data_IF_004499307843
#
_entry.id   IF_004499307843
#
_cell.length_a   1.000
_cell.length_b   1.000
_cell.length_c   1.000
_cell.angle_alpha   90.00
_cell.angle_beta   90.00
_cell.angle_gamma   90.00
#
_symmetry.space_group_name_H-M   'P 1'
#
loop_
_entity.id
_entity.type
_entity.pdbx_description
1 polymer ?
#
# COMPACT_ATOMS: atom_id res chain seq x y z
N UNK A 1 21.88 19.25 11.05
CA UNK A 1 22.73 18.56 9.53
C UNK A 1 21.16 17.81 9.10
N UNK A 2 21.33 18.18 8.08
CA UNK A 2 19.97 17.65 7.18
C UNK A 2 19.57 16.39 7.34
N UNK A 3 20.50 15.16 7.76
CA UNK A 3 20.34 13.95 7.98
C UNK A 3 20.11 13.76 9.53
N UNK A 4 20.13 14.53 10.36
CA UNK A 4 19.23 14.07 11.43
C UNK A 4 17.42 14.42 11.85
N UNK A 5 17.40 16.20 10.43
CA UNK A 5 16.03 15.76 10.56
C UNK A 5 15.50 14.78 9.57
N UNK A 6 15.91 14.27 8.77
CA UNK A 6 15.48 13.51 8.07
C UNK A 6 15.36 12.06 9.09
N UNK A 7 16.05 11.80 9.90
CA UNK A 7 16.14 10.66 10.95
C UNK A 7 14.71 11.05 11.94
N UNK A 8 14.80 11.82 12.22
CA UNK A 8 13.70 12.19 12.86
C UNK A 8 12.00 12.06 12.21
N UNK A 9 12.08 12.02 11.25
CA UNK A 9 10.61 11.77 10.29
C UNK A 9 10.26 10.45 10.22
N UNK A 10 11.20 9.50 10.72
CA UNK A 10 10.82 8.33 11.19
C UNK A 10 10.45 7.99 12.37
N UNK A 11 10.37 9.02 13.31
CA UNK A 11 9.97 8.94 15.28
C UNK A 11 8.90 8.24 15.33
N UNK A 12 8.53 7.81 16.23
CA UNK A 12 7.14 7.32 16.66
C UNK A 12 6.45 8.45 16.88
N UNK A 13 6.89 9.60 17.69
CA UNK A 13 5.97 10.78 18.13
C UNK A 13 5.83 11.76 16.72
N UNK A 14 4.42 11.76 16.31
CA UNK A 14 3.97 12.92 15.38
C UNK A 14 4.19 14.12 15.41
N UNK A 15 4.87 14.61 16.66
CA UNK A 15 5.15 16.17 16.73
C UNK A 15 6.50 16.30 16.50
N UNK A 16 7.24 15.24 16.35
CA UNK A 16 8.72 15.09 16.60
C UNK A 16 8.91 15.32 14.72
N UNK A 17 8.19 14.21 14.35
CA UNK A 17 7.86 14.41 12.59
C UNK A 17 7.39 15.62 11.43
N UNK A 18 6.70 16.20 12.37
CA UNK A 18 6.00 17.40 12.17
C UNK A 18 7.18 18.51 12.26
N UNK A 19 7.50 18.63 12.99
CA UNK A 19 8.60 19.53 13.57
C UNK A 19 9.67 19.48 12.69
N UNK A 20 10.67 17.99 12.32
CA UNK A 20 11.28 18.00 11.30
C UNK A 20 10.79 17.78 9.75
N UNK A 21 9.84 17.63 9.46
CA UNK A 21 9.26 18.13 8.46
C UNK A 21 9.33 19.68 7.99
N UNK A 22 8.51 20.34 9.15
CA UNK A 22 8.65 21.82 8.61
C UNK A 22 9.91 22.60 8.52
N UNK A 23 10.87 22.14 9.67
CA UNK A 23 12.17 22.69 9.48
C UNK A 23 13.10 22.60 8.17
N UNK A 24 12.36 21.27 7.31
CA UNK A 24 13.06 20.91 6.33
C UNK A 24 12.27 21.19 4.74
N UNK A 25 11.13 22.14 4.87
CA UNK A 25 10.35 22.64 4.13
C UNK A 25 10.82 24.18 4.55
N UNK A 26 11.07 24.68 5.31
CA UNK A 26 12.03 25.98 5.82
C UNK A 26 13.47 25.93 4.99
N UNK A 27 13.95 24.77 5.21
CA UNK A 27 15.44 25.28 4.40
C UNK A 27 15.17 24.80 3.19
N UNK A 28 13.99 23.63 2.45
CA UNK A 28 13.86 24.37 0.80
C UNK A 28 13.53 25.75 0.62
N UNK A 29 12.57 26.27 0.80
CA UNK A 29 11.89 27.74 1.04
C UNK A 29 13.06 28.67 1.11
N UNK A 30 14.52 28.31 2.15
CA UNK A 30 15.74 29.30 1.71
C UNK A 30 16.71 29.34 1.16
N UNK A 31 16.30 28.46 -0.08
CA UNK A 31 17.49 27.55 -0.74
C UNK A 31 18.42 26.70 -0.28
N UNK A 32 18.49 26.42 1.05
CA UNK A 32 19.41 25.10 1.28
C UNK A 32 19.36 24.17 0.78
N UNK A 33 18.32 23.45 0.87
CA UNK A 33 18.00 22.30 0.23
C UNK A 33 17.20 22.30 -1.46
N UNK A 34 17.91 21.88 -2.41
CA UNK A 34 17.13 21.62 -3.54
C UNK A 34 16.24 20.66 -3.85
N UNK A 35 15.24 20.60 -4.39
CA UNK A 35 14.51 19.76 -4.50
C UNK A 35 14.60 19.63 -6.18
N UNK A 36 14.31 18.22 -7.16
CA UNK A 36 14.12 18.54 -8.45
C UNK A 36 12.41 19.13 -8.59
N UNK A 37 12.64 19.54 -10.30
CA UNK A 37 11.24 19.54 -10.42
C UNK A 37 10.67 17.86 -10.71
N UNK A 38 9.37 17.74 -10.53
CA UNK A 38 8.26 16.31 -10.52
C UNK A 38 9.29 15.74 -12.16
N UNK A 39 9.07 14.56 -12.29
CA UNK A 39 9.30 14.05 -13.22
C UNK A 39 8.13 13.31 -13.74
N UNK A 40 8.53 12.18 -14.27
CA UNK A 40 6.55 11.55 -14.80
C UNK A 40 6.90 9.79 -14.01
N UNK A 41 7.72 9.51 -12.89
CA UNK A 41 8.02 8.53 -12.56
C UNK A 41 6.95 8.54 -11.15
N UNK A 42 6.39 7.61 -10.54
CA UNK A 42 4.94 7.07 -9.60
C UNK A 42 5.46 6.16 -8.41
N UNK A 43 5.30 6.24 -7.49
CA UNK A 43 4.98 4.64 -6.44
C UNK A 43 3.67 5.40 -5.48
N UNK A 44 2.65 4.53 -6.01
CA UNK A 44 1.29 4.92 -5.43
C UNK A 44 0.97 3.63 -4.60
N UNK A 45 1.85 2.84 -4.53
CA UNK A 45 1.64 1.49 -3.61
C UNK A 45 3.18 1.10 -2.59
N UNK A 46 2.69 2.13 -1.38
CA UNK A 46 3.99 1.66 -0.33
C UNK A 46 3.23 1.60 0.96
N UNK A 47 3.44 0.76 1.86
CA UNK A 47 2.95 0.74 3.25
C UNK A 47 4.35 1.69 3.99
N UNK A 48 3.34 2.75 5.08
CA UNK A 48 4.13 2.95 6.44
C UNK A 48 4.33 1.90 7.75
N UNK A 49 4.94 2.19 8.31
CA UNK A 49 5.40 2.14 9.49
C UNK A 49 3.91 1.76 10.68
N UNK A 50 2.95 1.93 10.43
CA UNK A 50 1.31 1.89 10.36
C UNK A 50 0.91 0.06 10.00
N UNK A 51 1.38 -0.03 9.44
CA UNK A 51 1.11 -1.78 9.02
C UNK A 51 2.53 -2.26 9.04
N UNK A 52 3.53 -2.06 8.01
CA UNK A 52 4.82 -2.85 8.34
C UNK A 52 5.36 -2.01 6.62
N UNK A 53 6.44 -1.33 6.92
CA UNK A 53 7.43 -1.02 6.09
C UNK A 53 9.04 -1.91 6.58
N UNK A 54 9.39 -2.06 5.47
CA UNK A 54 10.68 -2.56 5.83
C UNK A 54 12.06 -2.11 5.85
N UNK A 55 11.95 -0.98 5.75
CA UNK A 55 12.83 0.65 6.27
C UNK A 55 12.57 1.57 6.96
N UNK A 56 11.26 1.34 7.80
CA UNK A 56 10.82 2.15 8.99
C UNK A 56 10.11 2.99 8.07
N UNK A 57 10.38 3.44 7.36
CA UNK A 57 9.35 4.82 6.64
C UNK A 57 8.18 5.02 7.44
N UNK A 58 7.96 6.38 8.05
CA UNK A 58 7.03 7.11 8.54
C UNK A 58 5.90 7.36 6.91
N UNK A 59 4.53 8.41 7.09
CA UNK A 59 4.22 8.56 5.95
C UNK A 59 5.13 10.01 5.46
N UNK A 60 5.02 10.66 7.00
CA UNK A 60 6.33 11.87 6.30
C UNK A 60 7.37 12.04 5.62
N UNK A 61 7.89 10.78 6.01
CA UNK A 61 9.30 10.59 5.50
C UNK A 61 9.27 10.28 4.21
N UNK A 62 8.53 9.08 3.87
CA UNK A 62 8.04 8.63 2.73
C UNK A 62 7.85 9.51 1.59
N UNK A 63 7.09 10.55 2.06
CA UNK A 63 6.86 12.00 1.20
C UNK A 63 7.92 12.64 0.87
N UNK A 64 8.72 12.55 2.14
CA UNK A 64 9.71 13.63 1.62
C UNK A 64 10.84 13.37 1.06
N UNK A 65 10.59 12.05 1.24
CA UNK A 65 11.96 10.98 -0.02
C UNK A 65 11.57 10.72 -1.25
N UNK A 66 9.95 10.93 -1.45
CA UNK A 66 9.38 10.89 -2.72
C UNK A 66 9.66 12.24 -3.46
N UNK A 67 9.12 13.23 -2.77
CA UNK A 67 9.56 14.95 -3.24
C UNK A 67 11.00 15.01 -3.72
N UNK A 68 12.31 14.31 -2.76
CA UNK A 68 13.50 14.32 -2.70
C UNK A 68 13.61 13.58 -4.13
N UNK A 69 13.37 13.03 -4.71
CA UNK A 69 13.45 11.86 -5.74
C UNK A 69 12.98 12.61 -7.07
N UNK A 70 12.14 13.32 -6.89
CA UNK A 70 10.94 14.27 -7.81
C UNK A 70 9.84 13.25 -8.34
N UNK A 71 9.52 12.76 -8.02
CA UNK A 71 8.38 11.57 -8.23
C UNK A 71 6.96 12.58 -8.88
N UNK A 72 6.21 12.30 -9.94
CA UNK A 72 5.25 13.10 -10.51
C UNK A 72 4.19 12.55 -9.32
N UNK A 73 3.76 11.45 -8.59
CA UNK A 73 2.60 11.02 -7.70
C UNK A 73 2.89 10.34 -7.02
N UNK A 74 2.93 10.10 -5.46
CA UNK A 74 2.92 9.72 -4.37
C UNK A 74 2.01 8.83 -3.68
N UNK A 75 1.85 7.53 -3.11
CA UNK A 75 0.87 7.29 -2.63
C UNK A 75 1.18 6.28 -1.38
N UNK A 76 0.47 6.32 -0.36
CA UNK A 76 0.60 5.51 0.70
C UNK A 76 -0.28 4.42 0.98
N UNK A 77 -0.57 3.13 1.05
CA UNK A 77 -1.29 2.26 1.19
C UNK A 77 -1.24 0.66 2.55
N UNK A 78 -1.68 1.10 3.60
CA UNK A 78 -1.43 -0.16 4.82
C UNK A 78 -2.31 -0.95 5.15
N UNK A 79 -1.91 -2.19 5.45
CA UNK A 79 -2.35 -3.37 5.92
C UNK A 79 -3.80 -3.17 6.80
N UNK A 80 -5.08 -2.76 6.53
CA UNK A 80 -6.07 -2.61 7.25
C UNK A 80 -6.47 -1.48 8.51
N UNK A 81 -5.64 -0.69 7.87
CA UNK A 81 -6.01 0.76 8.19
C UNK A 81 -5.70 2.02 7.92
N UNK A 82 -6.21 3.22 8.20
CA UNK A 82 -5.95 4.62 7.04
C UNK A 82 -5.05 5.21 8.39
N UNK A 83 -4.80 4.93 9.30
CA UNK A 83 -3.49 5.86 9.97
C UNK A 83 -2.58 6.91 9.68
N UNK A 84 -2.27 6.23 8.53
CA UNK A 84 -1.31 7.36 7.54
C UNK A 84 -1.73 8.27 6.82
N UNK A 85 -3.28 8.01 6.63
CA UNK A 85 -3.81 9.04 5.52
C UNK A 85 -3.65 10.45 5.45
N UNK A 86 -4.36 11.03 7.57
CA UNK A 86 -3.79 12.47 7.48
C UNK A 86 -2.64 13.04 7.50
N UNK A 87 -1.55 12.28 8.18
CA UNK A 87 -0.16 12.84 8.00
C UNK A 87 0.00 12.77 6.49
N UNK A 88 0.37 11.73 5.72
CA UNK A 88 0.43 12.22 4.38
C UNK A 88 0.10 12.74 3.82
N UNK A 89 -1.17 12.95 3.60
CA UNK A 89 -1.62 14.20 2.45
C UNK A 89 -1.34 15.51 3.00
N UNK A 90 -1.48 15.67 4.99
CA UNK A 90 -0.73 17.08 5.16
C UNK A 90 0.85 17.23 4.37
N UNK A 91 1.91 15.78 4.56
CA UNK A 91 3.40 15.79 4.41
C UNK A 91 3.11 16.74 3.14
N UNK A 92 2.41 15.70 1.84
CA UNK A 92 2.37 15.96 0.69
C UNK A 92 2.29 17.04 0.14
N UNK A 93 1.45 17.68 1.05
CA UNK A 93 0.74 18.98 0.05
C UNK A 93 1.86 20.11 0.83
N UNK A 94 2.50 20.27 2.13
CA UNK A 94 3.62 21.06 2.52
C UNK A 94 4.80 20.83 1.75
N UNK A 95 5.01 19.66 1.07
CA UNK A 95 5.86 19.62 0.13
C UNK A 95 6.18 19.94 -1.71
N UNK A 96 4.13 20.26 -2.14
CA UNK A 96 4.38 20.49 -3.12
C UNK A 96 4.26 18.77 -4.08
N UNK A 97 4.09 17.95 -3.33
CA UNK A 97 3.99 16.49 -3.77
C UNK A 97 2.18 16.23 -3.92
N UNK A 98 2.03 15.66 -5.03
CA UNK A 98 1.08 15.10 -5.63
C UNK A 98 0.75 13.37 -4.77
N UNK A 99 0.27 13.69 -4.15
CA UNK A 99 -0.19 12.36 -2.80
C UNK A 99 -1.65 12.00 -3.06
N UNK A 100 -1.81 10.89 -2.54
CA UNK A 100 -3.15 9.81 -2.26
C UNK A 100 -2.94 9.20 -1.39
N UNK A 101 -3.99 8.55 -0.63
CA UNK A 101 -3.89 7.05 0.51
C UNK A 101 -4.53 6.00 0.00
N UNK A 102 -4.36 5.20 0.97
CA UNK A 102 -5.41 3.92 0.42
C UNK A 102 -4.75 3.01 1.97
N UNK A 103 -5.65 1.80 1.53
CA UNK A 103 -5.66 0.63 2.14
C UNK A 103 -5.57 -0.95 1.89
N UNK A 104 -4.70 -1.51 2.31
CA UNK A 104 -4.84 -3.31 1.42
C UNK A 104 -5.69 -4.07 2.16
N UNK A 105 -6.10 -4.86 1.97
CA UNK A 105 -6.56 -6.28 2.83
C UNK A 105 -6.80 -7.55 2.15
N UNK A 106 -6.70 -8.71 2.64
CA UNK A 106 -7.40 -9.72 2.16
C UNK A 106 -8.62 -10.09 2.18
N UNK A 107 -9.10 -10.32 1.10
CA UNK A 107 -10.62 -10.73 0.88
C UNK A 107 -10.49 -12.18 0.06
N UNK A 108 -12.10 -12.00 0.85
CA UNK A 108 -12.85 -13.75 -0.17
C UNK A 108 -13.44 -13.62 -0.86
N UNK A 109 -13.04 -14.00 -2.60
CA UNK A 109 -13.83 -13.95 -3.57
C UNK A 109 -15.06 -15.38 -3.58
N UNK A 110 -16.24 -15.58 -3.54
CA UNK A 110 -16.86 -17.00 -3.70
C UNK A 110 -17.30 -17.99 -4.72
N UNK A 111 -16.89 -16.84 -6.17
CA UNK A 111 -16.46 -17.04 -7.16
C UNK A 111 -15.23 -17.61 -7.78
N UNK A 112 -14.32 -17.76 -7.00
CA UNK A 112 -12.78 -17.64 -7.26
C UNK A 112 -12.73 -18.90 -5.68
N UNK A 113 -13.13 -19.51 -5.13
CA UNK A 113 -13.37 -20.41 -3.64
C UNK A 113 -12.11 -21.22 -3.96
N UNK A 114 -12.24 -21.76 -5.16
CA UNK A 114 -11.02 -22.97 -5.38
C UNK A 114 -10.49 -22.97 -6.20
N UNK A 115 -9.61 -21.21 -6.71
CA UNK A 115 -8.57 -20.60 -7.43
C UNK A 115 -7.68 -20.11 -6.70
N UNK A 116 -6.09 -20.20 -6.81
CA UNK A 116 -5.33 -19.67 -6.35
C UNK A 116 -5.43 -18.04 -7.20
N UNK A 117 -5.12 -17.09 -6.42
CA UNK A 117 -5.14 -15.41 -6.66
C UNK A 117 -3.77 -15.00 -6.53
N UNK A 118 -3.80 -13.57 -6.05
CA UNK A 118 -3.07 -12.64 -5.28
C UNK A 118 -2.43 -13.21 -4.32
N UNK A 119 -3.25 -14.17 -3.50
CA UNK A 119 -2.52 -14.41 -2.92
C UNK A 119 -2.03 -16.08 -2.37
N UNK A 120 -0.56 -16.32 -2.38
CA UNK A 120 -0.48 -17.54 -2.92
C UNK A 120 -0.28 -18.94 -1.79
N UNK A 121 -1.25 -19.91 -2.74
CA UNK A 121 -1.72 -20.96 -2.01
C UNK A 121 -2.52 -21.24 -1.22
N UNK A 122 -3.39 -19.61 -1.35
CA UNK A 122 -4.73 -19.83 -0.41
C UNK A 122 -6.15 -19.48 -1.35
N UNK A 123 -6.77 -20.87 -1.84
CA UNK A 123 -7.93 -20.37 -2.81
C UNK A 123 -9.04 -19.45 -2.25
N UNK A 124 -9.61 -19.06 -3.22
CA UNK A 124 -10.47 -18.08 -3.03
C UNK A 124 -9.99 -16.84 -2.38
N UNK A 125 -8.80 -15.98 -1.90
CA UNK A 125 -8.54 -15.08 -1.39
C UNK A 125 -7.50 -14.35 -2.16
N UNK A 126 -7.66 -12.96 -2.30
CA UNK A 126 -7.15 -12.33 -2.93
C UNK A 126 -6.77 -10.89 -2.11
N UNK A 127 -5.77 -10.34 -1.92
CA UNK A 127 -4.95 -8.86 -2.16
C UNK A 127 -6.05 -7.97 -2.56
N UNK A 128 -6.80 -7.12 -1.66
CA UNK A 128 -7.63 -6.13 -2.66
C UNK A 128 -7.14 -4.58 -1.90
N UNK A 129 -7.42 -3.55 -2.59
CA UNK A 129 -7.50 -2.18 -2.12
C UNK A 129 -8.43 -1.17 -2.20
N UNK A 130 -8.09 -0.46 -1.43
CA UNK A 130 -9.27 0.86 -1.65
C UNK A 130 -8.03 2.64 -1.80
N UNK A 131 -8.32 3.24 -2.28
CA UNK A 131 -7.19 4.10 -2.94
C UNK A 131 -8.17 5.83 -2.96
N UNK A 132 -6.95 6.82 -2.81
CA UNK A 132 -7.98 8.42 -2.79
C UNK A 132 -9.11 8.03 -1.67
N UNK A 133 -8.78 7.47 -0.06
CA UNK A 133 -9.68 7.48 0.70
C UNK A 133 -10.09 9.74 1.34
N UNK A 134 -10.75 10.34 1.73
CA UNK A 134 -10.99 12.02 1.62
C UNK A 134 -10.35 12.12 2.78
N UNK A 135 -10.39 11.15 4.22
CA UNK A 135 -10.61 11.23 5.58
C UNK A 135 -10.35 9.82 5.33
N UNK A 136 -9.61 9.59 6.87
CA UNK A 136 -9.32 8.91 8.03
C UNK A 136 -10.79 8.93 9.31
N UNK A 137 -11.07 9.36 9.06
CA UNK A 137 -12.41 9.85 9.73
C UNK A 137 -13.93 9.20 9.15
N UNK A 138 -13.73 8.18 9.95
CA UNK A 138 -15.03 7.26 9.48
C UNK A 138 -15.92 7.06 10.56
N UNK A 139 -17.34 6.86 10.69
CA UNK A 139 -17.97 6.98 11.81
C UNK A 139 -19.32 5.63 11.01
N UNK A 140 -19.86 5.34 12.05
CA UNK A 140 -21.17 4.17 12.08
C UNK A 140 -20.73 2.52 11.43
N UNK A 141 -21.22 2.76 10.42
CA UNK A 141 -20.85 1.59 9.57
C UNK A 141 -19.83 0.88 9.18
N UNK A 142 -19.00 2.16 8.52
CA UNK A 142 -18.06 2.38 7.73
C UNK A 142 -16.41 2.25 8.91
N UNK A 143 -16.78 2.81 10.19
CA UNK A 143 -15.99 2.90 11.32
C UNK A 143 -15.82 1.11 11.62
N UNK A 144 -16.69 0.60 12.49
CA UNK A 144 -17.09 -0.51 12.80
C UNK A 144 -16.28 -2.11 11.73
N UNK A 145 -16.53 -1.88 10.09
CA UNK A 145 -15.84 -2.41 9.13
C UNK A 145 -14.84 -2.28 9.33
N UNK A 146 -13.74 -0.86 9.01
CA UNK A 146 -12.46 -1.09 9.57
C UNK A 146 -11.84 -1.57 10.74
N UNK A 147 -12.65 -1.13 11.72
CA UNK A 147 -12.20 -2.03 13.18
C UNK A 147 -12.29 -3.31 13.42
N UNK A 148 -13.31 -3.89 12.10
CA UNK A 148 -13.20 -5.30 12.21
C UNK A 148 -12.35 -6.11 11.44
N UNK A 149 -11.82 -4.99 10.71
CA UNK A 149 -10.66 -5.88 9.83
C UNK A 149 -9.60 -6.16 10.55
N UNK A 150 -9.06 -4.99 11.16
CA UNK A 150 -7.70 -5.16 12.06
C UNK A 150 -8.19 -6.03 13.42
N UNK A 151 -9.64 -6.31 14.30
CA UNK A 151 -9.71 -7.33 15.06
C UNK A 151 -9.78 -8.70 14.29
N UNK A 152 -10.12 -9.09 13.40
CA UNK A 152 -9.39 -10.30 12.44
C UNK A 152 -8.20 -10.20 12.20
N UNK A 153 -7.43 -9.73 11.56
CA UNK A 153 -6.01 -9.37 11.45
C UNK A 153 -5.65 -9.68 12.91
N UNK A 154 -5.14 -9.04 14.16
CA UNK A 154 -5.10 -9.20 15.26
C UNK A 154 -5.41 -10.52 15.77
N UNK A 155 -6.65 -11.51 15.29
CA UNK A 155 -6.52 -12.58 16.24
C UNK A 155 -6.11 -13.73 15.59
N UNK A 156 -5.93 -13.92 14.20
CA UNK A 156 -5.11 -14.79 13.32
C UNK A 156 -3.80 -14.15 13.81
N UNK A 157 -3.08 -13.26 14.27
CA UNK A 157 -1.39 -13.03 14.82
C UNK A 157 -1.59 -13.95 16.18
N UNK A 158 -2.28 -13.84 17.04
CA UNK A 158 -2.53 -14.08 18.26
C UNK A 158 -2.35 -15.49 18.28
N UNK A 159 -3.12 -16.45 17.04
CA UNK A 159 -4.07 -17.80 17.15
C UNK A 159 -2.49 -18.60 16.70
N UNK A 160 -1.74 -17.61 15.52
CA UNK A 160 -0.46 -18.21 15.34
C UNK A 160 0.85 -18.05 16.05
N UNK A 161 1.34 -16.88 16.36
CA UNK A 161 2.08 -16.72 18.01
C UNK A 161 1.78 -17.63 18.90
N UNK A 162 0.43 -18.30 19.17
CA UNK A 162 -0.07 -18.90 20.08
C UNK A 162 0.68 -20.74 19.88
N UNK A 163 0.62 -20.75 18.38
CA UNK A 163 1.16 -22.22 18.20
C UNK A 163 3.15 -22.12 17.95
N UNK A 164 3.14 -20.66 17.43
CA UNK A 164 4.95 -20.28 17.12
C UNK A 164 5.59 -20.66 18.63
N UNK A 165 5.17 -19.91 19.78
CA UNK A 165 5.51 -19.50 21.47
C UNK A 165 5.70 -21.16 21.93
N UNK A 166 4.74 -22.25 21.13
CA UNK A 166 5.11 -23.58 21.48
C UNK A 166 6.25 -24.44 20.83
N UNK A 167 6.29 -24.25 19.67
CA UNK A 167 7.44 -24.74 19.11
C UNK A 167 8.85 -23.95 19.50
N UNK A 168 8.76 -22.40 19.81
CA UNK A 168 9.74 -21.80 19.72
C UNK A 168 10.35 -21.89 21.44
N UNK A 169 9.53 -22.59 21.97
CA UNK A 169 9.91 -22.89 23.71
C UNK A 169 12.03 -22.74 23.46
N UNK A 170 12.43 -22.25 24.46
CA UNK A 170 11.84 -21.62 25.71
C UNK A 170 11.68 -20.15 25.20
N UNK A 171 11.93 -19.73 23.73
CA UNK A 171 11.45 -18.34 23.34
C UNK A 171 9.87 -18.19 23.40
N UNK A 172 9.24 -17.21 23.70
CA UNK A 172 7.82 -17.04 24.15
C UNK A 172 7.64 -15.56 23.77
N UNK A 173 6.82 -14.79 23.52
CA UNK A 173 6.48 -13.75 23.02
C UNK A 173 4.73 -13.75 23.86
N UNK A 174 4.84 -12.35 24.04
CA UNK A 174 3.70 -11.64 24.50
C UNK A 174 3.33 -11.25 23.79
N UNK A 175 2.28 -10.59 22.83
CA UNK A 175 1.86 -10.03 21.67
C UNK A 175 1.31 -8.45 21.90
N UNK A 176 1.18 -8.22 23.30
CA UNK A 176 1.23 -6.42 23.54
C UNK A 176 2.40 -5.81 23.87
N UNK A 177 3.12 -6.46 24.75
CA UNK A 177 4.75 -6.04 25.30
C UNK A 177 5.63 -6.27 24.53
N UNK A 178 5.74 -7.16 23.73
CA UNK A 178 6.92 -7.81 22.19
C UNK A 178 6.52 -7.43 20.98
N UNK A 179 5.58 -7.51 20.68
CA UNK A 179 4.69 -7.20 19.33
C UNK A 179 4.35 -5.74 18.99
N UNK A 180 3.17 -5.31 19.51
CA UNK A 180 2.69 -4.25 19.28
C UNK A 180 3.57 -2.90 19.62
N UNK A 181 4.28 -2.94 20.21
CA UNK A 181 5.17 -2.03 20.38
C UNK A 181 6.01 -1.66 19.58
N UNK A 182 6.37 -2.15 18.27
CA UNK A 182 7.04 -2.48 17.03
C UNK A 182 6.33 -1.75 15.94
N UNK A 183 4.78 -1.04 16.47
CA UNK A 183 4.18 -0.10 15.15
C UNK A 183 3.50 0.77 15.94
N UNK A 184 3.36 1.59 15.82
CA UNK A 184 2.72 2.62 16.68
C UNK A 184 1.38 2.81 16.81
N UNK A 185 0.64 2.12 15.82
CA UNK A 185 -0.79 2.21 16.16
C UNK A 185 -1.27 0.99 16.62
N UNK A 186 -0.46 -0.12 16.73
CA UNK A 186 -0.58 -1.28 17.48
C UNK A 186 -1.32 -1.87 16.24
N UNK A 187 -0.69 -1.90 15.16
CA UNK A 187 -1.58 -2.50 13.59
C UNK A 187 -0.27 -4.14 13.36
N UNK A 188 -0.02 -4.65 13.82
CA UNK A 188 1.36 -5.64 14.10
C UNK A 188 1.01 -6.73 12.05
N UNK A 189 1.32 -6.83 11.75
CA UNK A 189 1.35 -7.95 10.92
C UNK A 189 2.79 -9.03 11.31
N UNK A 190 2.61 -10.22 10.78
CA UNK A 190 3.37 -11.35 10.80
C UNK A 190 5.03 -11.21 11.08
N UNK A 191 5.35 -9.87 9.95
CA UNK A 191 6.80 -9.59 9.80
C UNK A 191 7.06 -9.04 11.71
N UNK A 192 6.22 -8.52 11.59
CA UNK A 192 7.03 -7.86 13.27
C UNK A 192 6.97 -9.02 14.11
N UNK A 193 6.12 -9.83 14.09
CA UNK A 193 6.12 -11.20 14.92
C UNK A 193 7.24 -11.73 14.67
N UNK A 194 7.98 -11.96 13.37
CA UNK A 194 9.30 -12.40 13.32
C UNK A 194 10.02 -11.32 13.93
N UNK A 195 10.41 -10.46 13.95
CA UNK A 195 11.45 -9.19 14.67
C UNK A 195 11.33 -9.52 15.96
N UNK A 196 10.06 -9.79 16.72
CA UNK A 196 9.68 -9.84 17.95
C UNK A 196 10.51 -11.15 18.39
N UNK A 197 10.42 -11.95 17.98
CA UNK A 197 11.00 -13.23 18.27
C UNK A 197 12.40 -13.49 17.90
N UNK A 198 12.58 -12.75 16.87
CA UNK A 198 14.28 -12.74 16.54
C UNK A 198 14.87 -11.90 18.51
N UNK A 199 14.24 -10.91 18.55
CA UNK A 199 14.83 -10.33 19.76
C UNK A 199 14.55 -10.89 20.91
N UNK A 200 13.26 -11.71 21.09
CA UNK A 200 13.31 -12.21 22.44
C UNK A 200 14.12 -13.57 22.88
N UNK A 201 14.81 -13.90 21.31
CA UNK A 201 15.55 -14.93 21.35
C UNK A 201 17.02 -14.47 21.64
N UNK A 202 17.33 -13.06 20.76
CA UNK A 202 18.89 -12.85 22.03
C UNK A 202 18.18 -12.38 23.50
N UNK A 203 17.33 -11.95 23.57
CA UNK A 203 17.39 -11.41 25.20
C UNK A 203 17.33 -12.91 26.06
N UNK A 204 16.77 -13.92 25.86
CA UNK A 204 17.07 -15.27 26.19
C UNK A 204 18.43 -15.98 25.91
N UNK A 205 19.04 -15.51 25.09
CA UNK A 205 20.65 -16.53 24.93
C UNK A 205 21.42 -15.28 24.54
N UNK A 206 22.42 -15.26 25.64
CA UNK A 206 23.39 -14.78 25.90
C UNK A 206 24.54 -14.82 25.15
N UNK A 207 24.71 -15.90 24.73
CA UNK A 207 26.18 -16.41 23.88
C UNK A 207 25.20 -16.69 22.28
N UNK A 208 26.07 -16.02 21.07
CA UNK A 208 25.78 -15.77 19.66
C UNK A 208 25.93 -17.61 19.43
N UNK A 209 27.00 -17.95 19.54
CA UNK A 209 27.18 -19.48 19.17
C UNK A 209 25.57 -20.53 19.59
N UNK A 210 25.04 -20.27 21.17
CA UNK A 210 23.66 -20.75 21.87
C UNK A 210 22.58 -20.58 21.12
N UNK A 211 22.51 -19.34 20.53
CA UNK A 211 21.63 -18.30 19.39
C UNK A 211 21.34 -19.06 18.50
N UNK A 212 22.52 -19.32 17.77
CA UNK A 212 22.50 -19.68 16.28
C UNK A 212 22.11 -21.52 16.15
N UNK A 213 22.42 -22.08 16.95
CA UNK A 213 22.31 -23.67 17.16
C UNK A 213 21.00 -23.67 17.82
N UNK A 214 20.29 -22.87 18.71
CA UNK A 214 18.54 -22.74 18.76
C UNK A 214 18.16 -22.81 17.57
N UNK A 215 18.13 -21.44 17.09
CA UNK A 215 17.95 -21.32 15.77
C UNK A 215 17.61 -22.20 14.36
N UNK A 216 19.04 -22.92 14.49
CA UNK A 216 19.13 -23.98 13.62
C UNK A 216 18.52 -25.20 13.55
N UNK A 217 18.27 -25.54 15.19
CA UNK A 217 17.81 -26.19 15.61
C UNK A 217 16.07 -26.44 15.05
N UNK A 218 15.77 -25.15 15.63
CA UNK A 218 14.19 -24.43 15.67
C UNK A 218 13.60 -24.60 13.94
N UNK A 219 14.52 -23.94 13.08
CA UNK A 219 14.20 -23.50 11.78
C UNK A 219 14.49 -24.90 10.97
N UNK A 220 15.26 -26.29 11.02
CA UNK A 220 15.50 -27.04 10.98
C UNK A 220 16.64 -26.75 9.57
N UNK A 221 17.87 -25.58 9.29
CA UNK A 221 18.49 -25.20 8.49
C UNK A 221 19.61 -24.50 9.19
N UNK A 222 20.59 -24.95 8.49
CA UNK A 222 21.94 -24.06 9.02
C UNK A 222 21.41 -22.41 9.12
N UNK A 223 21.51 -21.63 10.40
CA UNK A 223 21.51 -20.00 10.28
C UNK A 223 22.90 -19.42 10.37
N UNK A 224 23.40 -18.45 9.82
CA UNK A 224 24.65 -18.28 10.21
C UNK A 224 24.73 -17.06 10.92
N UNK A 225 26.31 -17.04 11.94
CA UNK A 225 25.94 -16.01 12.64
C UNK A 225 25.93 -14.48 12.33
N UNK A 226 26.14 -13.89 11.12
CA UNK A 226 25.90 -12.81 10.29
C UNK A 226 24.97 -12.23 10.40
N UNK A 227 23.68 -13.48 10.62
CA UNK A 227 22.08 -13.20 10.71
C UNK A 227 21.80 -12.56 12.16
N UNK A 228 22.46 -12.97 13.23
CA UNK A 228 22.25 -12.91 14.22
C UNK A 228 21.99 -11.06 14.38
N UNK A 229 21.36 -10.86 15.72
CA UNK A 229 19.84 -11.66 16.33
C UNK A 229 18.72 -11.72 15.04
N UNK A 230 18.53 -10.38 14.24
CA UNK A 230 17.57 -9.50 13.22
C UNK A 230 17.65 -9.83 11.73
N UNK A 231 19.32 -10.31 11.51
CA UNK A 231 19.52 -10.56 10.14
C UNK A 231 18.13 -10.70 9.06
N UNK A 232 18.50 -10.69 7.59
CA UNK A 232 16.78 -10.36 6.82
C UNK A 232 16.78 -12.12 6.57
N UNK A 233 18.34 -12.50 6.48
CA UNK A 233 17.68 -14.07 5.34
C UNK A 233 17.15 -14.85 7.10
N UNK A 234 17.74 -14.45 8.29
CA UNK A 234 16.76 -14.89 9.41
C UNK A 234 15.76 -14.38 9.77
N UNK A 235 15.32 -13.45 9.52
CA UNK A 235 13.43 -13.17 9.73
C UNK A 235 12.48 -13.77 8.47
N UNK A 236 13.13 -13.81 7.26
CA UNK A 236 12.64 -14.87 6.27
C UNK A 236 13.14 -15.94 6.36
N UNK A 237 13.61 -16.45 6.73
CA UNK A 237 13.48 -18.28 7.34
C UNK A 237 12.71 -18.52 9.06
N UNK A 238 12.62 -17.28 9.58
CA UNK A 238 11.90 -17.68 10.97
C UNK A 238 10.21 -17.72 10.11
N UNK A 239 9.72 -16.80 9.42
CA UNK A 239 8.15 -16.72 9.12
C UNK A 239 8.17 -17.73 8.04
N UNK A 240 9.26 -18.36 7.11
CA UNK A 240 8.95 -19.39 6.04
C UNK A 240 8.75 -20.58 6.61
N UNK A 241 9.36 -20.55 7.91
CA UNK A 241 9.55 -22.40 8.58
C UNK A 241 8.39 -22.36 9.54
N UNK A 242 8.06 -21.14 9.95
CA UNK A 242 7.58 -20.84 11.28
C UNK A 242 5.65 -20.85 10.91
N UNK A 243 5.56 -19.86 10.08
CA UNK A 243 4.42 -19.16 9.37
C UNK A 243 3.74 -19.21 8.08
N UNK A 244 4.31 -20.24 7.27
CA UNK A 244 3.85 -20.56 5.81
C UNK A 244 3.91 -21.70 5.84
N UNK A 245 2.82 -22.24 4.62
CA UNK A 245 2.82 -23.84 4.45
C UNK A 245 3.45 -24.32 5.04
N UNK A 246 3.06 -25.34 5.90
CA UNK A 246 4.01 -26.56 6.39
C UNK A 246 4.44 -26.15 7.71
N UNK A 247 4.63 -24.76 7.63
CA UNK A 247 5.32 -24.44 9.31
C UNK A 247 3.76 -24.19 10.46
N UNK A 248 3.91 -24.96 11.82
CA UNK A 248 3.45 -24.93 13.01
C UNK A 248 2.47 -23.93 13.13
N UNK A 249 3.13 -22.56 12.27
CA UNK A 249 1.69 -21.11 12.81
C UNK A 249 0.71 -21.09 11.34
N UNK A 250 1.19 -22.54 10.61
CA UNK A 250 0.00 -22.01 9.39
C UNK A 250 -1.29 -22.52 9.64
N UNK A 251 -2.14 -21.92 9.07
CA UNK A 251 -3.49 -22.72 9.23
C UNK A 251 -4.01 -22.18 7.89
N UNK A 252 -4.77 -23.25 7.47
CA UNK A 252 -5.36 -23.21 5.91
C UNK A 252 -6.65 -21.90 6.27
N UNK A 253 -6.38 -20.79 5.69
CA UNK A 253 -7.58 -20.30 6.03
C UNK A 253 -9.18 -20.58 5.50
N UNK A 254 -10.14 -20.34 6.32
CA UNK A 254 -11.83 -20.95 6.36
C UNK A 254 -12.70 -19.83 5.55
N UNK A 255 -13.59 -20.36 4.82
CA UNK A 255 -14.59 -19.99 4.72
C UNK A 255 -15.45 -19.05 6.19
N UNK A 256 -14.43 -17.81 6.34
CA UNK A 256 -15.13 -16.57 7.43
C UNK A 256 -14.20 -16.17 8.08
N UNK A 257 -12.85 -16.41 7.57
CA UNK A 257 -11.37 -15.66 8.08
C UNK A 257 -10.94 -14.24 7.50
N UNK A 258 -12.10 -14.00 6.61
CA UNK A 258 -11.65 -12.73 5.40
C UNK A 258 -13.11 -12.27 5.13
N UNK A 259 -13.37 -10.67 5.14
CA UNK A 259 -14.37 -10.10 4.29
C UNK A 259 -14.60 -10.89 3.17
N UNK A 260 -15.52 -10.57 2.49
CA UNK A 260 -16.00 -10.74 1.41
C UNK A 260 -15.31 -9.65 0.47
N UNK A 261 -15.00 -9.70 -0.91
CA UNK A 261 -14.86 -8.68 -1.55
C UNK A 261 -16.19 -7.60 -1.61
N UNK A 262 -17.23 -8.04 -1.97
CA UNK A 262 -18.19 -7.22 -2.32
C UNK A 262 -18.44 -6.30 -1.29
N UNK A 263 -18.43 -7.07 0.06
CA UNK A 263 -18.77 -6.17 1.32
C UNK A 263 -17.55 -4.95 1.30
N UNK A 264 -16.41 -5.31 1.32
CA UNK A 264 -15.19 -4.73 1.11
C UNK A 264 -15.31 -3.28 -0.23
N UNK A 265 -15.93 -3.39 -1.22
CA UNK A 265 -16.17 -2.54 -2.44
C UNK A 265 -16.84 -1.85 -1.56
N UNK A 266 -17.68 -2.17 -1.10
CA UNK A 266 -19.45 -1.67 -0.58
C UNK A 266 -18.46 -0.56 0.58
N UNK A 267 -17.72 -0.64 1.49
CA UNK A 267 -17.30 -0.21 2.35
C UNK A 267 -16.29 1.08 1.84
N UNK A 268 -15.15 0.65 1.18
CA UNK A 268 -14.47 1.50 0.39
C UNK A 268 -15.25 2.59 -0.66
N UNK A 269 -16.26 2.41 -1.09
CA UNK A 269 -17.32 3.36 -1.80
C UNK A 269 -17.85 3.91 -1.10
N UNK A 270 -18.52 3.84 -0.09
CA UNK A 270 -19.02 4.33 1.47
C UNK A 270 -17.88 5.29 1.69
N UNK A 271 -16.99 5.16 1.66
CA UNK A 271 -15.82 5.74 2.52
C UNK A 271 -15.43 6.60 1.43
N UNK A 272 -15.48 6.75 0.75
CA UNK A 272 -15.15 8.18 -0.69
C UNK A 272 -14.09 7.46 -1.65
N UNK A 273 -13.45 6.61 -1.21
CA UNK A 273 -12.71 5.79 -2.00
C UNK A 273 -12.65 5.11 -3.35
N UNK A 274 -11.52 4.52 -4.18
CA UNK A 274 -11.53 3.72 -5.16
C UNK A 274 -11.43 2.57 -4.55
N UNK A 275 -12.39 1.23 -5.02
CA UNK A 275 -11.80 0.07 -5.05
C UNK A 275 -11.27 -0.68 -6.05
N UNK A 276 -10.25 -1.28 -5.68
CA UNK A 276 -8.82 -1.56 -6.83
C UNK A 276 -8.39 -2.86 -6.91
N UNK A 277 -8.42 -3.74 -7.67
CA UNK A 277 -8.26 -5.30 -8.13
C UNK A 277 -6.97 -5.05 -7.61
N UNK A 278 -6.52 -6.17 -7.42
CA UNK A 278 -4.96 -6.30 -6.81
C UNK A 278 -4.50 -7.47 -8.06
N UNK A 279 -3.37 -7.64 -8.86
CA UNK A 279 -2.59 -8.79 -9.76
C UNK A 279 -1.20 -8.81 -9.43
N UNK A 280 -1.01 -10.18 -9.36
CA UNK A 280 0.20 -10.33 -8.59
C UNK A 280 1.47 -10.64 -10.26
N UNK A 281 1.13 -11.49 -11.33
CA UNK A 281 2.36 -11.90 -12.20
C UNK A 281 0.81 -12.62 -13.15
N UNK A 282 -0.19 -12.97 -13.22
CA UNK A 282 -0.57 -13.96 -13.91
C UNK A 282 -0.43 -15.45 -14.11
N UNK A 283 0.29 -15.79 -13.36
CA UNK A 283 -0.03 -17.33 -13.41
C UNK A 283 -0.19 -17.88 -12.36
N UNK A 284 -0.87 -17.32 -11.46
CA UNK A 284 -1.84 -18.24 -10.91
C UNK A 284 -3.62 -18.88 -11.08
N UNK A 285 -3.79 -19.63 -11.16
CA UNK A 285 -4.96 -19.84 -11.53
C UNK A 285 -6.46 -19.07 -11.71
N UNK A 286 -6.14 -18.64 -10.91
CA UNK A 286 -7.15 -17.18 -10.78
C UNK A 286 -7.04 -16.50 -11.42
N UNK A 287 -5.51 -15.62 -12.10
CA UNK A 287 -5.13 -14.80 -13.02
C UNK A 287 -5.13 -15.22 -14.27
N UNK A 288 -4.57 -16.62 -14.76
CA UNK A 288 -4.99 -16.64 -16.34
C UNK A 288 -6.41 -16.65 -16.79
N UNK A 289 -7.42 -16.09 -15.66
CA UNK A 289 -8.76 -16.56 -16.41
C UNK A 289 -9.00 -14.72 -15.77
N UNK A 290 -7.66 -13.62 -15.86
CA UNK A 290 -8.41 -12.39 -15.09
C UNK A 290 -9.54 -11.46 -15.82
N UNK A 291 -10.03 -11.91 -16.96
CA UNK A 291 -11.31 -11.25 -17.22
C UNK A 291 -12.67 -11.37 -16.68
N UNK A 292 -12.50 -13.08 -15.81
CA UNK A 292 -14.02 -13.15 -15.16
C UNK A 292 -13.60 -12.76 -13.98
N UNK A 293 -12.11 -12.49 -13.42
CA UNK A 293 -11.84 -12.46 -12.31
C UNK A 293 -12.27 -10.26 -11.72
N UNK A 294 -11.57 -9.69 -13.40
CA UNK A 294 -12.23 -8.40 -13.19
C UNK A 294 -13.55 -8.30 -13.52
N UNK A 295 -14.27 -8.84 -14.26
CA UNK A 295 -16.10 -8.95 -14.33
C UNK A 295 -16.30 -8.74 -13.29
N UNK A 296 -16.15 -9.90 -12.12
CA UNK A 296 -16.78 -9.80 -10.47
C UNK A 296 -16.17 -8.73 -9.98
N UNK A 297 -14.86 -8.45 -10.07
CA UNK A 297 -14.98 -6.84 -9.13
C UNK A 297 -15.36 -5.68 -9.52
N UNK A 298 -15.91 -6.03 -10.82
CA UNK A 298 -16.04 -4.05 -11.29
C UNK A 298 -17.63 -4.69 -11.00
N UNK A 299 -18.60 -5.28 -11.34
CA UNK A 299 -19.60 -6.19 -10.90
C UNK A 299 -20.46 -5.56 -9.12
N UNK A 300 -19.01 -5.63 -8.32
CA UNK A 300 -19.25 -5.24 -6.81
C UNK A 300 -18.80 -4.01 -6.66
N UNK A 301 -18.29 -3.29 -7.72
CA UNK A 301 -18.15 -1.65 -7.21
C UNK A 301 -16.23 -1.71 -7.91
N UNK A 302 -15.38 -2.18 -7.59
CA UNK A 302 -14.16 -2.18 -8.46
C UNK A 302 -13.66 -1.08 -9.81
N UNK A 303 -12.65 -0.61 -9.40
CA UNK A 303 -12.76 0.84 -10.27
C UNK A 303 -11.01 0.98 -10.82
N UNK A 304 -10.78 0.13 -10.47
CA UNK A 304 -9.14 0.27 -10.80
C UNK A 304 -8.59 -1.02 -10.62
N UNK A 305 -6.95 -0.94 -11.45
CA UNK A 305 -6.12 -2.40 -10.93
C UNK A 305 -4.73 -1.64 -10.79
N UNK A 306 -4.67 -2.23 -9.98
CA UNK A 306 -3.00 -2.56 -8.95
C UNK A 306 -2.29 -3.44 -9.39
N UNK A 307 -0.92 -2.81 -9.86
CA UNK A 307 -0.21 -3.75 -10.21
C UNK A 307 1.46 -3.58 -9.36
N UNK A 308 2.21 -4.50 -9.13
CA UNK A 308 3.88 -4.26 -8.36
C UNK A 308 4.41 -4.56 -9.86
N UNK A 309 5.00 -3.62 -10.34
CA UNK A 309 5.96 -4.24 -12.12
C UNK A 309 6.91 -4.67 -11.54
N UNK A 310 8.16 -4.37 -10.87
CA UNK A 310 8.97 -4.96 -10.45
C UNK A 310 9.14 -6.85 -10.12
N UNK A 311 8.10 -6.90 -10.23
CA UNK A 311 7.54 -8.53 -9.73
C UNK A 311 7.67 -9.26 -11.12
N UNK A 312 7.50 -8.34 -12.09
CA UNK A 312 7.04 -9.22 -13.37
C UNK A 312 7.66 -8.57 -14.99
N UNK A 313 9.16 -8.48 -14.75
CA UNK A 313 10.34 -8.30 -15.83
C UNK A 313 11.53 -8.43 -15.37
N UNK A 314 12.69 -8.37 -16.13
CA UNK A 314 13.97 -8.27 -15.63
C UNK A 314 14.33 -9.57 -15.52
N UNK A 315 15.75 -9.66 -15.21
CA UNK A 315 16.48 -11.16 -15.01
C UNK A 315 16.54 -11.87 -14.52
N UNK A 316 15.96 -13.14 -14.53
CA UNK A 316 15.53 -13.91 -14.00
C UNK A 316 14.22 -14.29 -13.55
N UNK A 317 13.29 -12.95 -14.59
CA UNK A 317 11.76 -13.28 -14.24
C UNK A 317 11.35 -14.02 -15.56
N UNK A 318 10.71 -15.11 -15.63
CA UNK A 318 10.57 -15.62 -17.11
C UNK A 318 9.55 -14.90 -17.93
N UNK A 319 10.05 -15.34 -19.55
CA UNK A 319 9.05 -14.23 -20.45
C UNK A 319 7.69 -14.14 -20.09
N UNK A 320 7.00 -15.43 -19.65
CA UNK A 320 5.75 -15.46 -19.87
C UNK A 320 5.01 -14.38 -18.73
N UNK A 321 5.56 -13.86 -17.37
CA UNK A 321 5.49 -12.83 -16.65
C UNK A 321 5.33 -11.21 -17.20
N UNK A 322 6.31 -11.08 -18.05
CA UNK A 322 6.37 -10.24 -18.76
C UNK A 322 5.17 -9.74 -19.59
N UNK A 323 5.01 -11.02 -20.85
CA UNK A 323 3.85 -11.44 -21.32
C UNK A 323 2.84 -10.79 -20.52
N UNK A 324 2.91 -11.59 -19.92
CA UNK A 324 1.25 -11.64 -18.95
C UNK A 324 0.87 -9.69 -17.99
N UNK A 325 2.01 -9.32 -17.89
CA UNK A 325 2.08 -7.95 -17.50
C UNK A 325 1.42 -6.79 -18.77
N UNK A 326 1.76 -6.77 -19.66
CA UNK A 326 1.61 -5.96 -21.07
C UNK A 326 -0.07 -6.43 -21.33
N UNK A 327 -0.67 -7.23 -21.16
CA UNK A 327 -2.14 -8.28 -21.42
C UNK A 327 -2.43 -7.77 -20.16
N UNK A 328 -2.40 -7.82 -19.13
CA UNK A 328 -3.06 -7.46 -18.26
C UNK A 328 -3.40 -5.67 -17.88
N UNK A 329 -2.03 -5.08 -18.74
CA UNK A 329 -2.36 -3.51 -19.01
C UNK A 329 -3.22 -3.25 -19.94
N UNK A 330 -3.03 -3.59 -21.17
CA UNK A 330 -3.81 -3.73 -22.78
C UNK A 330 -5.35 -4.00 -21.99
N UNK A 331 -5.84 -5.07 -21.39
CA UNK A 331 -7.20 -5.45 -20.33
C UNK A 331 -8.17 -4.33 -19.72
N UNK A 332 -6.73 -3.56 -18.92
CA UNK A 332 -7.26 -2.55 -17.89
C UNK A 332 -7.33 -1.24 -18.61
N UNK A 333 -6.28 -1.16 -20.23
CA UNK A 333 -7.18 -0.29 -20.90
C UNK A 333 -8.40 -0.33 -21.79
N UNK A 334 -8.15 -1.40 -22.36
CA UNK A 334 -9.54 -1.68 -22.99
C UNK A 334 -10.98 -1.52 -21.68
N UNK A 335 -10.88 -1.71 -20.86
CA UNK A 335 -11.99 -1.76 -20.05
C UNK A 335 -11.89 -0.44 -19.48
N UNK A 336 -10.97 0.67 -19.39
CA UNK A 336 -11.12 2.02 -19.03
C UNK A 336 -11.03 1.67 -17.48
N UNK A 337 -9.87 0.89 -17.02
CA UNK A 337 -9.89 1.11 -15.74
C UNK A 337 -8.12 1.97 -15.25
N UNK A 338 -8.20 2.79 -14.13
CA UNK A 338 -7.24 3.20 -14.18
C UNK A 338 -5.81 2.02 -13.91
N UNK A 339 -4.72 2.31 -14.19
CA UNK A 339 -3.72 1.23 -13.25
C UNK A 339 -2.69 2.24 -12.46
N UNK A 340 -2.90 1.41 -11.43
CA UNK A 340 -1.99 2.48 -10.09
C UNK A 340 -0.77 1.40 -9.87
N UNK A 341 -0.04 2.14 -9.64
CA UNK A 341 1.23 0.90 -9.26
C UNK A 341 2.31 1.36 -8.56
N UNK A 342 3.22 0.57 -7.88
CA UNK A 342 4.04 0.85 -6.76
C UNK A 342 5.12 -0.43 -6.24
N UNK A 343 5.45 -0.30 -5.67
CA UNK A 343 6.83 -1.15 -4.83
C UNK A 343 6.13 -1.72 -3.73
N UNK A 344 5.66 -1.48 -3.14
CA UNK A 344 5.38 -2.14 -1.45
C UNK A 344 5.74 -1.51 -0.86
N UNK A 345 7.15 -2.09 -0.32
CA UNK A 345 8.58 -1.33 0.41
C UNK A 345 8.16 -2.29 1.55
N UNK A 346 7.27 -3.42 1.61
CA UNK A 346 7.76 -4.47 2.52
C UNK A 346 8.11 -6.05 2.63
N UNK A 347 9.35 -5.74 1.62
CA UNK A 347 10.29 -6.66 1.64
C UNK A 347 11.91 -5.93 1.54
N UNK A 348 12.93 -6.69 2.47
CA UNK A 348 14.09 -6.02 1.83
C UNK A 348 14.85 -6.27 0.45
N UNK A 349 14.93 -4.95 0.09
CA UNK A 349 15.49 -5.23 -1.36
C UNK A 349 14.71 -4.78 -2.15
N UNK A 350 13.16 -4.16 -2.22
CA UNK A 350 12.34 -4.06 -3.06
C UNK A 350 12.72 -2.15 -3.41
N UNK A 351 12.65 -1.74 -4.29
CA UNK A 351 13.28 -0.63 -4.99
C UNK A 351 12.04 0.59 -4.15
N UNK A 352 12.53 1.41 -4.13
CA UNK A 352 11.49 2.94 -3.76
C UNK A 352 10.90 3.01 -4.73
N UNK A 353 11.52 3.17 -5.95
CA UNK A 353 10.44 3.77 -7.15
C UNK A 353 10.76 2.15 -8.14
N UNK A 354 9.65 1.61 -9.23
CA UNK A 354 10.39 0.82 -9.95
C UNK A 354 11.26 1.43 -10.99
N UNK A 355 11.84 0.45 -11.95
CA UNK A 355 13.07 1.16 -13.10
C UNK A 355 11.99 1.88 -14.35
N UNK A 356 11.35 2.41 -14.35
CA UNK A 356 10.43 3.10 -15.30
C UNK A 356 11.50 3.36 -16.87
N UNK A 357 12.99 3.48 -16.72
CA UNK A 357 13.53 3.72 -18.15
C UNK A 357 13.62 2.63 -18.54
N UNK A 358 13.79 1.04 -18.42
CA UNK A 358 14.00 -0.60 -18.80
C UNK A 358 12.90 -0.45 -20.28
N UNK A 359 13.20 -1.17 -20.86
CA UNK A 359 12.90 -1.84 -22.35
C UNK A 359 11.68 -1.77 -21.90
N UNK A 360 11.00 -2.73 -20.81
CA UNK A 360 9.87 -3.14 -20.37
C UNK A 360 8.93 -2.33 -19.72
N UNK A 361 9.42 -1.21 -18.86
CA UNK A 361 8.25 -0.48 -18.38
C UNK A 361 8.44 0.81 -19.04
N UNK A 362 9.27 1.33 -20.26
CA UNK A 362 9.38 3.25 -20.31
C UNK A 362 7.99 2.88 -21.31
N UNK A 363 7.51 1.77 -22.14
CA UNK A 363 6.26 1.93 -22.91
C UNK A 363 4.78 1.94 -22.68
N UNK A 364 4.80 1.21 -20.90
CA UNK A 364 3.68 1.49 -20.27
C UNK A 364 3.44 3.04 -18.97
N UNK A 365 4.84 3.92 -18.63
CA UNK A 365 4.87 5.16 -18.18
C UNK A 365 3.65 5.53 -18.49
N UNK A 366 3.26 6.22 -19.46
CA UNK A 366 2.19 6.64 -19.99
C UNK A 366 0.84 6.67 -19.16
N UNK A 367 0.24 5.18 -19.15
CA UNK A 367 -0.62 4.83 -18.75
C UNK A 367 -0.75 5.01 -17.23
N UNK A 368 0.62 4.23 -16.44
CA UNK A 368 1.21 4.63 -15.11
C UNK A 368 0.51 5.99 -14.68
N UNK A 369 1.67 6.90 -15.29
CA UNK A 369 1.23 8.30 -15.10
C UNK A 369 -0.41 9.25 -15.21
N UNK A 370 -0.97 8.39 -15.96
CA UNK A 370 -2.29 8.89 -16.22
C UNK A 370 -3.13 8.31 -14.71
N UNK A 371 -3.12 7.04 -14.56
CA UNK A 371 -3.73 5.85 -13.43
C UNK A 371 -3.17 7.16 -11.86
N UNK A 372 -1.93 7.35 -12.10
CA UNK A 372 -1.83 7.87 -10.99
C UNK A 372 -2.57 9.68 -10.48
N UNK A 373 -2.16 9.86 -11.76
CA UNK A 373 -2.71 11.65 -12.01
C UNK A 373 -4.52 11.34 -11.90
N UNK A 374 -5.39 10.89 -12.02
CA UNK A 374 -7.07 10.54 -12.32
C UNK A 374 -7.01 9.94 -10.42
N UNK A 375 -6.18 9.16 -9.82
CA UNK A 375 -6.19 8.70 -8.30
C UNK A 375 -5.95 10.01 -7.54
N UNK A 376 -4.67 11.04 -7.69
CA UNK A 376 -5.14 12.07 -7.27
C UNK A 376 -5.88 13.22 -7.45
N UNK A 377 -6.67 12.93 -8.36
CA UNK A 377 -7.58 14.07 -8.46
C UNK A 377 -9.07 13.79 -8.22
N UNK A 378 -9.03 12.30 -8.47
CA UNK A 378 -10.33 11.78 -7.67
C UNK A 378 -9.88 12.25 -5.94
N UNK A 379 -9.00 11.81 -5.27
CA UNK A 379 -8.54 12.02 -3.92
C UNK A 379 -9.01 13.68 -3.43
N UNK A 380 -8.36 14.38 -4.30
CA UNK A 380 -8.60 15.99 -4.25
C UNK A 380 -10.02 16.05 -4.21
N UNK A 381 -10.75 16.21 -5.55
CA UNK A 381 -11.91 16.61 -5.10
C UNK A 381 -13.19 15.69 -4.73
N UNK A 382 -12.62 14.69 -4.01
CA UNK A 382 -13.76 14.10 -2.91
C UNK A 382 -13.43 14.42 -1.60
N UNK A 383 -11.79 14.94 -1.21
CA UNK A 383 -11.96 15.50 0.11
C UNK A 383 -12.75 16.84 0.04
N UNK A 384 -12.74 18.01 -0.99
CA UNK A 384 -12.86 19.35 -0.99
C UNK A 384 -14.41 19.59 -1.21
N UNK A 385 -14.88 18.35 -2.17
CA UNK A 385 -16.12 19.31 -2.67
C UNK A 385 -16.99 17.99 -2.87
N UNK A 386 -16.51 16.48 -2.47
CA UNK A 386 -17.31 15.34 -2.73
C UNK A 386 -17.77 14.79 -3.80
N UNK A 387 -16.95 15.45 -4.90
CA UNK A 387 -16.96 15.42 -6.19
C UNK A 387 -16.18 14.31 -7.23
N UNK A 388 -15.28 13.24 -6.31
CA UNK A 388 -14.86 12.09 -6.36
C UNK A 388 -14.98 11.42 -8.09
N UNK A 389 -14.00 10.74 -7.95
CA UNK A 389 -14.60 9.44 -9.10
C UNK A 389 -15.37 8.54 -9.43
N UNK A 390 -15.59 8.13 -8.15
CA UNK A 390 -16.59 7.43 -7.13
C UNK A 390 -17.92 7.86 -7.15
N UNK A 391 -18.19 9.18 -6.56
CA UNK A 391 -19.07 10.11 -6.90
C UNK A 391 -20.52 10.14 -7.43
N UNK A 392 -21.59 10.32 -6.92
CA UNK A 392 -23.05 10.40 -7.60
C UNK A 392 -22.81 11.82 -8.66
N UNK A 393 -21.71 12.73 -8.52
CA UNK A 393 -21.84 14.05 -9.23
C UNK A 393 -21.05 13.36 -10.68
N UNK A 394 -19.81 12.78 -10.20
CA UNK A 394 -18.97 11.85 -11.51
C UNK A 394 -19.79 11.10 -12.29
N UNK A 395 -21.35 10.17 -11.92
CA UNK A 395 -22.03 9.74 -12.65
C UNK A 395 -22.73 10.38 -13.57
N UNK A 396 -22.96 10.71 -12.62
CA UNK A 396 -24.24 12.11 -13.46
C UNK A 396 -23.45 12.96 -14.76
N UNK A 397 -22.13 13.62 -14.29
CA UNK A 397 -21.49 14.35 -15.35
C UNK A 397 -20.53 14.14 -16.63
N UNK A 398 -20.71 12.38 -16.66
CA UNK A 398 -20.10 11.59 -17.38
C UNK A 398 -20.94 10.76 -18.44
N UNK A 399 -21.10 10.92 -20.23
CA UNK A 399 -21.76 9.19 -20.86
C UNK A 399 -20.78 8.17 -20.92
N UNK A 400 -19.38 8.21 -20.26
CA UNK A 400 -18.56 7.29 -21.04
C UNK A 400 -17.47 6.95 -19.21
N UNK A 401 -17.07 6.20 -19.38
CA UNK A 401 -15.73 5.80 -18.63
C UNK A 401 -14.44 6.23 -18.84
N UNK A 402 -14.47 6.64 -19.98
CA UNK A 402 -13.06 7.36 -21.25
C UNK A 402 -13.22 8.40 -20.84
N UNK A 403 -14.20 9.04 -20.73
CA UNK A 403 -14.46 10.80 -21.10
C UNK A 403 -14.23 11.05 -19.48
N UNK A 404 -14.89 10.23 -18.47
CA UNK A 404 -14.25 10.54 -17.17
C UNK A 404 -12.81 10.58 -17.38
N UNK A 405 -12.13 9.71 -17.44
CA UNK A 405 -10.76 8.99 -17.03
C UNK A 405 -9.79 10.75 -17.48
N UNK A 406 -10.45 10.83 -18.95
CA UNK A 406 -9.96 12.29 -19.61
C UNK A 406 -9.36 13.36 -18.77
N UNK A 407 -11.25 13.67 -18.32
CA UNK A 407 -11.43 14.68 -17.00
C UNK A 407 -10.40 14.65 -15.62
N UNK A 408 -10.47 13.36 -15.04
CA UNK A 408 -9.70 13.13 -13.82
C UNK A 408 -8.24 13.27 -14.03
N UNK A 409 -7.92 12.59 -15.13
CA UNK A 409 -6.60 12.76 -15.92
C UNK A 409 -5.77 14.05 -16.06
N UNK A 410 -6.80 15.11 -16.40
CA UNK A 410 -6.75 16.62 -16.67
C UNK A 410 -6.57 17.44 -15.72
N UNK A 411 -7.68 17.23 -14.55
CA UNK A 411 -7.33 17.42 -13.31
C UNK A 411 -6.24 17.18 -12.62
N UNK A 412 -5.72 16.15 -12.56
CA UNK A 412 -4.90 15.38 -11.56
C UNK A 412 -3.43 16.02 -12.38
N UNK A 413 -3.48 15.93 -13.71
CA UNK A 413 -1.86 16.67 -14.50
C UNK A 413 -1.73 18.05 -14.05
N UNK A 414 -2.73 18.83 -14.41
CA UNK A 414 -3.05 20.16 -14.15
C UNK A 414 -3.00 21.17 -12.54
N UNK A 415 -3.64 20.07 -11.33
CA UNK A 415 -3.89 20.61 -10.32
C UNK A 415 -2.30 20.47 -9.65
N UNK A 416 -1.57 21.60 -9.03
CA UNK A 416 -1.15 21.93 -8.22
C UNK A 416 -1.15 21.80 -6.86
N UNK A 417 -1.09 21.23 -5.77
CA UNK A 417 -1.00 21.08 -4.57
C UNK A 417 -1.45 21.98 -3.63
N UNK A 418 -0.34 23.04 -3.91
CA UNK A 418 -1.01 24.26 -3.40
C UNK A 418 -2.07 25.14 -3.92
N UNK A 419 -2.73 24.48 -4.74
CA UNK A 419 -4.12 25.09 -5.20
C UNK A 419 -5.71 24.19 -5.21
N UNK A 420 -5.12 22.99 -4.07
CA UNK A 420 -6.21 21.96 -3.89
C UNK A 420 -7.70 22.71 -2.98
N UNK A 421 -7.10 23.43 -2.38
CA UNK A 421 -8.26 23.88 -1.07
C UNK A 421 -8.87 25.41 -2.10
N UNK A 422 -8.82 25.58 -3.58
CA UNK A 422 -9.59 26.41 -4.02
C UNK A 422 -10.46 25.43 -4.83
N UNK A 423 -11.03 24.27 -4.54
CA UNK A 423 -11.59 23.05 -5.23
C UNK A 423 -12.67 22.95 -4.01
N UNK A 424 -12.76 24.21 -3.04
CA UNK A 424 -13.31 23.60 -1.89
C UNK A 424 -14.76 24.27 -1.83
N UNK A 425 -15.62 24.05 -1.54
CA UNK A 425 -17.09 24.38 -1.67
C UNK A 425 -17.75 24.37 -2.88
N UNK A 426 -17.79 23.64 -4.11
CA UNK A 426 -17.89 23.46 -5.14
C UNK A 426 -19.22 22.96 -4.78
N UNK A 427 -20.20 23.37 -5.50
CA UNK A 427 -21.56 22.97 -5.58
C UNK A 427 -21.97 21.24 -6.47
N UNK A 428 -23.32 20.44 -5.54
CA UNK A 428 -23.22 19.46 -7.05
C UNK A 428 -23.85 19.81 -8.62
N UNK A 429 -24.22 21.02 -8.76
CA UNK A 429 -24.66 21.29 -9.77
C UNK A 429 -23.15 21.88 -10.96
N UNK A 430 -22.47 21.85 -10.33
CA UNK A 430 -20.76 22.46 -11.09
C UNK A 430 -20.83 21.10 -12.23
N UNK A 431 -20.14 22.20 -13.48
CA UNK A 431 -20.20 21.37 -14.47
C UNK A 431 -18.64 21.08 -14.69
N UNK A 432 -18.12 20.13 -15.33
CA UNK A 432 -16.99 19.61 -15.62
C UNK A 432 -16.05 20.55 -16.25
N UNK A 433 -16.49 21.13 -16.90
CA UNK A 433 -15.87 22.80 -17.79
C UNK A 433 -15.39 23.86 -16.52
N UNK A 434 -16.30 24.07 -15.62
CA UNK A 434 -16.18 25.27 -14.60
C UNK A 434 -15.12 24.49 -13.77
N UNK A 435 -14.88 23.23 -13.53
CA UNK A 435 -14.20 22.81 -12.77
C UNK A 435 -12.16 23.06 -13.55
N UNK A 436 -12.71 23.32 -14.56
CA UNK A 436 -11.30 22.78 -15.39
C UNK A 436 -10.96 24.51 -15.47
N UNK A 437 -11.63 25.51 -15.66
CA UNK A 437 -11.71 26.61 -16.05
C UNK A 437 -10.94 27.29 -14.16
N UNK A 438 -11.82 26.64 -13.31
CA UNK A 438 -10.95 26.95 -11.94
C UNK A 438 -9.60 27.16 -11.48
N UNK A 439 -9.96 25.77 -11.87
CA UNK A 439 -8.02 25.05 -12.02
C UNK A 439 -6.76 26.10 -12.98
N UNK A 440 -7.13 25.97 -14.17
CA UNK A 440 -6.28 26.91 -15.46
C UNK A 440 -6.46 28.36 -14.56
N UNK A 441 -7.64 28.84 -14.50
CA UNK A 441 -7.12 30.71 -13.48
C UNK A 441 -6.52 30.41 -12.02
N UNK A 442 -5.87 29.06 -11.75
CA UNK A 442 -5.17 29.44 -10.97
C UNK A 442 -3.81 29.28 -10.70
N UNK A 443 -3.23 29.13 -12.28
CA UNK A 443 -2.18 28.87 -12.65
C UNK A 443 -1.47 30.64 -12.68
#
# INVERSE_FOLDING_TARGET
MIEGLEQKLDSFDSAERKEALSVLCEKVEAGEIMLPAPGSDVNMHCHTFFSYNTYGYSPSKFAWLARKRGLAVAGVVDFDVLDALEEFLEAAKMLGLKGCAGLESRVFVPEFSHRVMTSPGEPGITYHMGVGFPSARLDGEQEEFLLNLRRIAQQRNRDLMGRVNEHLRPVELDYEQDVLVLTPSGNATERHICLAYARKARETFDDDNALQKFWSEKLGVEVELSQLPQGRDLLNTIRAKTMKRGGVGYVVPDKGSFPLMADTNRFVLAAGGIPVMTWLDGTSEGEKVIEELLEVGMATGAAAINIIPDRNYGTGVGDEKTENLYQVVELAQKLHLPVVVGTEMNSPGQKFVDDFDTEELSPLVPIFLKGAHIIYAHSVLQQKCGLGYTSEWARKSFESVAEKNEFFQTVGSSLEPRYEDKLGGLSEDITAQEILDKISDSK
#
